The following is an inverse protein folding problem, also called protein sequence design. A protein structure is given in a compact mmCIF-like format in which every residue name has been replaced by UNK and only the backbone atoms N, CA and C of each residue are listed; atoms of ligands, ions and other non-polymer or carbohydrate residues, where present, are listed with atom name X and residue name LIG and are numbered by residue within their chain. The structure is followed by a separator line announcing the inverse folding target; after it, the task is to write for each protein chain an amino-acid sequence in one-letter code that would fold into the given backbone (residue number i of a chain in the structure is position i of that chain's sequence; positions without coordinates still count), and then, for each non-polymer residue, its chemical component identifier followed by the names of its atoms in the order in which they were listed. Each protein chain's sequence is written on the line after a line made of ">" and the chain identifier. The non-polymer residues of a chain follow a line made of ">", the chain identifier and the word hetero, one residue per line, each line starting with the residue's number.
data_IF_801275091671
#
_entry.id   IF_801275091671
#
_cell.length_a   1.000
_cell.length_b   1.000
_cell.length_c   1.000
_cell.angle_alpha   90.00
_cell.angle_beta   90.00
_cell.angle_gamma   90.00
#
_symmetry.space_group_name_H-M   'P 1'
#
loop_
_entity.id
_entity.type
_entity.pdbx_description
1 polymer ?
#
# COMPACT_ATOMS: atom_id res chain seq x y z
N UNK A 1 1.02 -0.47 6.62
CA UNK A 1 2.09 -0.42 5.42
C UNK A 1 3.28 -1.48 6.19
N UNK A 2 3.42 -2.22 5.12
CA UNK A 2 4.37 -3.38 5.88
C UNK A 2 5.52 -2.97 5.21
N UNK A 3 7.25 -2.78 5.96
CA UNK A 3 7.85 -2.41 5.02
C UNK A 3 9.17 -3.21 5.61
N UNK A 4 10.10 -3.92 4.88
CA UNK A 4 11.82 -4.27 5.06
C UNK A 4 12.59 -3.51 4.67
N UNK A 5 13.39 -3.16 5.79
CA UNK A 5 14.92 -2.67 5.36
C UNK A 5 15.61 -3.57 5.15
N UNK A 6 16.40 -3.17 3.89
CA UNK A 6 17.82 -3.77 3.81
C UNK A 6 18.90 -3.26 3.26
N UNK A 7 19.83 -3.59 4.03
CA UNK A 7 20.91 -2.64 4.17
C UNK A 7 22.14 -3.69 4.96
N UNK A 8 23.38 -3.81 4.80
CA UNK A 8 24.30 -4.79 5.36
C UNK A 8 24.95 -3.81 6.12
N UNK A 9 24.84 -2.43 6.78
CA UNK A 9 25.15 -1.80 7.45
C UNK A 9 24.31 -1.97 8.53
N UNK A 10 24.75 -2.49 9.96
CA UNK A 10 23.74 -2.02 11.00
C UNK A 10 22.87 -1.07 11.66
N UNK A 11 24.35 -0.28 11.51
CA UNK A 11 23.61 1.55 11.75
C UNK A 11 22.80 2.26 10.89
N UNK A 12 23.15 1.58 9.38
CA UNK A 12 21.95 2.37 8.61
C UNK A 12 20.47 1.79 8.57
N UNK A 13 20.25 0.35 9.16
CA UNK A 13 18.99 -0.28 9.07
C UNK A 13 18.33 0.38 9.93
N UNK A 14 19.22 0.65 11.53
CA UNK A 14 18.61 1.44 12.76
C UNK A 14 18.65 2.36 12.43
N UNK A 15 19.08 3.69 11.93
CA UNK A 15 18.72 4.60 11.38
C UNK A 15 17.45 4.86 10.54
N UNK A 16 17.54 3.68 9.83
CA UNK A 16 16.12 4.04 8.61
C UNK A 16 14.81 3.24 9.80
N UNK A 17 14.49 2.36 10.67
CA UNK A 17 14.09 1.97 11.68
C UNK A 17 13.58 2.76 12.35
N UNK A 18 14.19 3.74 12.72
CA UNK A 18 13.98 5.09 13.44
C UNK A 18 12.96 6.16 12.89
N UNK A 19 13.91 6.41 11.42
CA UNK A 19 12.89 7.08 10.56
C UNK A 19 11.68 6.84 10.38
N UNK A 20 11.63 6.13 9.77
CA UNK A 20 10.38 4.91 9.84
C UNK A 20 9.14 5.33 10.98
N UNK A 21 9.75 4.94 11.98
CA UNK A 21 8.82 4.65 13.23
C UNK A 21 8.58 6.22 13.62
N UNK A 22 9.16 6.47 13.40
CA UNK A 22 9.29 8.60 13.70
C UNK A 22 8.02 9.56 12.75
N UNK A 23 8.63 8.53 11.48
CA UNK A 23 7.29 9.26 10.59
C UNK A 23 5.74 8.60 10.91
N UNK A 24 5.52 7.60 11.46
CA UNK A 24 3.90 6.79 11.38
C UNK A 24 4.33 6.39 9.87
N UNK A 25 5.19 6.00 9.21
CA UNK A 25 5.11 5.79 7.94
C UNK A 25 4.45 4.09 7.79
N UNK A 26 4.23 3.51 8.71
CA UNK A 26 4.23 2.24 8.39
C UNK A 26 4.80 1.13 9.57
N UNK A 27 4.30 0.10 9.26
CA UNK A 27 5.20 -1.50 10.20
C UNK A 27 6.36 -1.72 9.56
N UNK A 28 7.84 -1.50 9.91
CA UNK A 28 9.17 -2.37 9.62
C UNK A 28 8.58 -4.28 10.35
N UNK A 29 8.37 -4.93 9.42
CA UNK A 29 8.25 -6.49 9.20
C UNK A 29 9.56 -7.09 9.60
N UNK A 30 10.24 -6.32 8.96
CA UNK A 30 11.86 -7.29 9.14
C UNK A 30 12.52 -6.40 8.28
N UNK A 31 14.20 -6.92 8.78
CA UNK A 31 15.55 -6.40 8.47
C UNK A 31 15.96 -7.66 7.96
N UNK A 32 17.33 -7.49 6.67
CA UNK A 32 17.81 -8.14 6.14
C UNK A 32 19.16 -7.27 5.88
N UNK A 33 20.58 -7.80 6.60
CA UNK A 33 21.45 -7.59 5.75
C UNK A 33 22.62 -7.85 4.63
N UNK A 34 21.63 -8.70 3.89
CA UNK A 34 22.25 -9.22 2.55
C UNK A 34 20.90 -9.61 1.58
N UNK A 35 21.09 -9.96 0.66
CA UNK A 35 20.16 -9.78 -0.73
C UNK A 35 19.56 -11.42 -0.53
N UNK A 36 20.36 -12.37 -0.57
CA UNK A 36 19.66 -13.83 -0.38
C UNK A 36 18.50 -13.83 1.03
N UNK A 37 18.98 -12.89 2.14
CA UNK A 37 18.04 -13.02 3.19
C UNK A 37 17.21 -12.41 2.85
N UNK A 38 17.01 -10.86 2.30
CA UNK A 38 15.90 -10.32 2.08
C UNK A 38 14.89 -10.80 1.24
N UNK A 39 15.80 -11.60 0.14
CA UNK A 39 14.14 -12.43 -0.58
C UNK A 39 13.52 -13.49 0.18
N UNK A 40 14.14 -14.38 0.82
CA UNK A 40 13.54 -15.64 1.76
C UNK A 40 12.49 -14.66 2.26
N UNK A 41 13.05 -13.63 3.02
CA UNK A 41 12.42 -12.58 4.29
C UNK A 41 11.06 -11.70 3.39
N UNK A 42 11.02 -11.73 2.23
CA UNK A 42 10.03 -11.10 0.84
C UNK A 42 9.08 -12.04 1.04
N UNK A 43 9.44 -13.39 0.93
CA UNK A 43 8.57 -13.87 0.59
C UNK A 43 7.51 -14.76 1.79
N UNK A 44 8.18 -14.99 2.83
CA UNK A 44 7.62 -14.89 4.21
C UNK A 44 6.68 -13.60 4.92
N UNK A 45 7.21 -12.20 4.54
CA UNK A 45 5.95 -11.18 5.05
C UNK A 45 5.72 -10.80 4.01
N UNK A 46 5.55 -11.11 2.51
CA UNK A 46 5.20 -10.19 1.87
C UNK A 46 5.03 -8.73 1.93
N UNK A 47 5.59 -8.21 2.09
CA UNK A 47 5.62 -6.55 1.99
C UNK A 47 5.05 -5.67 1.13
N UNK A 48 4.84 -4.62 1.60
CA UNK A 48 4.29 -3.50 0.61
C UNK A 48 5.61 -2.50 0.13
N UNK A 49 6.29 -2.33 0.51
CA UNK A 49 7.49 -1.41 0.21
C UNK A 49 9.13 -2.24 0.70
N UNK A 50 9.77 -2.19 -0.23
CA UNK A 50 10.96 -2.26 0.46
C UNK A 50 12.02 -1.35 0.04
N UNK A 51 13.21 -0.87 1.46
CA UNK A 51 13.78 -0.10 1.43
C UNK A 51 15.29 -0.51 1.41
N UNK A 52 16.04 -0.26 0.42
CA UNK A 52 16.73 -1.68 -0.43
C UNK A 52 18.10 -1.21 -0.34
N UNK A 53 19.27 -1.55 -0.11
CA UNK A 53 20.50 -0.83 -0.54
C UNK A 53 21.29 -1.29 -1.45
N UNK A 54 22.09 -0.85 -2.25
CA UNK A 54 22.14 -1.29 -3.33
C UNK A 54 23.72 -1.99 -3.14
N UNK A 55 23.93 -1.42 -2.40
CA UNK A 55 25.73 -2.07 -2.18
C UNK A 55 25.77 -3.24 -1.05
N UNK A 56 25.75 -4.53 -1.27
CA UNK A 56 25.66 -5.54 -0.21
C UNK A 56 26.23 -6.78 -1.06
N UNK A 57 27.62 -7.51 -0.01
CA UNK A 57 27.77 -8.87 -0.08
C UNK A 57 26.99 -9.84 -0.88
N UNK A 58 27.78 -10.60 -1.91
CA UNK A 58 27.24 -11.30 -2.25
C UNK A 58 26.28 -11.15 -3.70
N UNK A 59 24.92 -10.90 -3.42
CA UNK A 59 23.99 -10.41 -3.84
C UNK A 59 23.18 -8.93 -3.47
N UNK A 60 23.39 -8.19 -5.12
CA UNK A 60 23.45 -6.88 -4.65
C UNK A 60 22.18 -6.17 -4.50
N UNK A 61 21.65 -5.31 -4.43
CA UNK A 61 20.39 -4.75 -4.32
C UNK A 61 19.22 -4.82 -5.78
N UNK A 62 20.28 -4.01 -7.00
CA UNK A 62 19.99 -4.29 -8.15
C UNK A 62 19.35 -5.78 -8.98
N UNK A 63 20.31 -6.77 -8.29
CA UNK A 63 19.63 -8.13 -8.77
C UNK A 63 18.57 -8.45 -7.48
N UNK A 64 18.55 -8.48 -6.07
CA UNK A 64 17.44 -8.15 -5.64
C UNK A 64 16.12 -8.03 -6.22
N UNK A 65 16.15 -6.28 -6.85
CA UNK A 65 15.08 -5.84 -7.62
C UNK A 65 14.60 -6.44 -8.41
N UNK A 66 15.49 -7.06 -9.49
CA UNK A 66 15.41 -8.35 -10.77
C UNK A 66 14.03 -9.08 -9.99
N UNK A 67 14.35 -9.82 -9.05
CA UNK A 67 14.07 -11.10 -8.65
C UNK A 67 12.99 -10.36 -8.62
N UNK A 68 12.35 -9.19 -7.82
CA UNK A 68 11.25 -8.48 -6.95
C UNK A 68 10.46 -8.68 -8.27
N UNK A 69 10.92 -7.70 -9.12
CA UNK A 69 10.09 -7.20 -10.51
C UNK A 69 9.42 -8.53 -10.93
N UNK A 70 9.87 -9.79 -11.59
CA UNK A 70 9.38 -11.14 -11.99
C UNK A 70 8.40 -11.40 -10.71
N UNK A 71 8.10 -10.95 -10.14
CA UNK A 71 6.59 -11.42 -9.53
C UNK A 71 5.47 -11.28 -9.71
N UNK A 72 4.52 -11.73 -9.54
CA UNK A 72 2.90 -11.31 -10.17
C UNK A 72 2.44 -9.93 -8.89
N UNK A 73 2.86 -9.66 -7.90
CA UNK A 73 3.18 -8.59 -7.15
C UNK A 73 4.07 -7.83 -6.62
N UNK A 74 4.81 -7.41 -7.09
CA UNK A 74 6.43 -7.16 -6.61
C UNK A 74 5.61 -5.87 -5.78
N UNK A 75 6.17 -5.72 -4.51
CA UNK A 75 6.40 -4.59 -3.87
C UNK A 75 7.45 -3.35 -4.73
N UNK A 76 6.64 -2.43 -3.86
CA UNK A 76 7.34 -0.65 -4.11
C UNK A 76 8.75 -0.93 -3.67
N UNK A 77 9.80 -0.62 -5.18
CA UNK A 77 11.45 -0.71 -4.14
C UNK A 77 11.61 0.88 -3.81
N UNK A 78 12.01 1.15 -3.00
CA UNK A 78 13.28 2.64 -2.99
C UNK A 78 14.74 2.31 -2.76
N UNK A 79 15.65 2.56 -3.24
CA UNK A 79 16.78 1.92 -2.74
C UNK A 79 17.26 3.19 -2.03
N UNK A 80 18.02 2.62 -1.22
CA UNK A 80 18.97 3.75 -0.23
C UNK A 80 20.74 3.22 -0.83
N UNK A 81 21.59 4.18 -0.74
CA UNK A 81 23.11 3.71 -1.49
C UNK A 81 23.74 5.32 -1.44
N UNK A 82 25.12 5.13 -1.07
CA UNK A 82 25.95 6.45 -1.00
C UNK A 82 26.66 6.49 -2.57
N UNK A 83 26.09 6.18 -3.50
CA UNK A 83 26.91 6.40 -4.69
C UNK A 83 25.81 6.80 -5.86
N UNK A 84 25.93 8.28 -6.07
CA UNK A 84 25.16 9.11 -7.24
C UNK A 84 24.75 7.57 -8.48
N UNK A 85 25.82 6.95 -8.70
CA UNK A 85 26.56 6.61 -10.67
C UNK A 85 25.33 5.29 -10.58
N UNK A 86 24.34 4.94 -9.80
CA UNK A 86 23.27 3.77 -10.21
C UNK A 86 22.35 4.11 -10.36
N UNK A 87 21.78 5.75 -10.67
CA UNK A 87 20.65 6.21 -11.17
C UNK A 87 19.85 5.29 -12.00
N UNK A 88 21.10 5.11 -13.04
CA UNK A 88 20.55 4.59 -13.83
C UNK A 88 19.85 3.33 -14.39
N UNK A 89 20.81 2.24 -13.24
CA UNK A 89 19.84 0.86 -13.00
C UNK A 89 18.80 1.06 -11.96
N UNK A 90 18.37 1.90 -11.08
CA UNK A 90 17.59 2.19 -10.36
C UNK A 90 15.82 2.54 -11.35
N UNK A 91 16.62 3.48 -12.70
CA UNK A 91 15.44 3.08 -13.66
C UNK A 91 15.07 1.82 -14.10
N UNK A 92 15.67 1.21 -14.82
CA UNK A 92 15.44 -0.16 -15.34
C UNK A 92 15.20 -1.25 -14.98
N UNK A 93 15.29 -1.01 -13.18
CA UNK A 93 14.15 -1.70 -11.92
C UNK A 93 12.92 -1.29 -11.73
N UNK A 94 12.41 -0.53 -12.74
CA UNK A 94 10.84 0.50 -12.45
C UNK A 94 10.98 0.77 -10.51
N UNK A 95 12.08 1.22 -9.79
CA UNK A 95 11.88 1.30 -8.48
C UNK A 95 11.14 3.00 -8.47
N UNK A 96 10.46 3.03 -7.39
CA UNK A 96 9.73 4.24 -7.41
C UNK A 96 10.69 5.53 -6.62
N UNK A 97 11.95 4.97 -6.11
CA UNK A 97 12.78 6.43 -5.53
C UNK A 97 13.90 5.96 -5.28
N UNK A 98 14.77 7.13 -5.13
CA UNK A 98 16.06 6.83 -4.58
C UNK A 98 16.61 7.87 -3.86
N UNK A 99 17.82 7.10 -3.15
CA UNK A 99 17.59 7.93 -1.48
C UNK A 99 19.14 8.11 -1.18
N UNK A 100 19.97 8.89 -1.65
CA UNK A 100 21.61 9.33 -1.37
C UNK A 100 21.64 8.91 0.30
N UNK A 101 22.35 8.53 0.62
CA UNK A 101 22.81 8.18 1.95
C UNK A 101 23.60 9.73 2.52
N UNK A 102 23.64 10.53 3.31
CA UNK A 102 23.19 10.53 4.14
C UNK A 102 21.31 10.76 4.10
N UNK A 103 20.98 10.35 4.23
CA UNK A 103 19.16 9.66 3.89
C UNK A 103 19.02 10.96 5.09
N UNK A 104 17.97 12.29 4.42
CA UNK A 104 17.48 12.93 5.15
C UNK A 104 15.38 12.78 6.18
N UNK A 105 14.77 12.50 6.86
CA UNK A 105 13.67 12.30 7.17
C UNK A 105 12.86 12.71 5.92
N UNK A 106 12.99 14.28 5.79
CA UNK A 106 11.65 14.50 4.42
C UNK A 106 11.75 14.10 3.58
N UNK A 107 13.02 13.43 3.28
CA UNK A 107 13.40 13.10 1.96
C UNK A 107 12.79 11.72 1.88
N UNK A 108 12.75 10.87 2.83
CA UNK A 108 12.59 9.40 3.16
C UNK A 108 10.88 9.63 2.89
N UNK A 109 10.20 10.23 3.99
CA UNK A 109 8.91 10.58 4.19
C UNK A 109 8.41 10.85 2.54
N UNK A 110 8.99 11.94 1.38
CA UNK A 110 8.89 12.01 0.05
C UNK A 110 8.33 10.97 -1.08
N UNK A 111 9.74 10.22 -0.29
CA UNK A 111 9.62 8.39 -1.22
C UNK A 111 8.73 7.71 -0.71
N UNK A 112 8.59 7.35 0.73
CA UNK A 112 7.07 6.92 0.93
C UNK A 112 5.77 6.97 0.79
N UNK A 113 5.47 8.36 0.62
CA UNK A 113 4.51 8.48 -0.06
C UNK A 113 3.94 8.69 -1.58
N UNK A 114 5.58 9.30 -2.23
CA UNK A 114 5.65 8.35 -3.60
C UNK A 114 4.72 6.60 -4.17
N UNK A 115 5.58 6.28 -3.10
CA UNK A 115 5.28 4.63 -2.70
C UNK A 115 3.75 4.19 -3.10
N UNK A 116 3.38 4.77 -1.93
CA UNK A 116 1.35 4.70 -1.93
C UNK A 116 0.72 6.10 -2.98
N UNK A 117 1.22 6.35 -3.54
CA UNK A 117 0.58 7.53 -4.37
C UNK A 117 0.01 6.52 -6.26
N UNK A 118 -1.22 6.67 -5.86
CA UNK A 118 -1.18 5.57 -7.52
C UNK A 118 -1.46 6.52 -8.51
N UNK A 119 -1.05 6.40 -9.96
CA UNK A 119 -1.25 7.62 -10.82
C UNK A 119 -2.49 7.50 -11.52
N UNK A 120 -3.19 8.31 -12.31
CA UNK A 120 -5.01 8.15 -13.16
C UNK A 120 -4.55 7.12 -14.03
N UNK A 121 -3.74 6.74 -14.52
CA UNK A 121 -3.80 5.17 -15.45
C UNK A 121 -3.87 3.88 -14.62
N UNK A 122 -3.24 4.21 -13.52
CA UNK A 122 -3.30 2.91 -12.57
C UNK A 122 -4.82 3.09 -11.77
N UNK A 123 -5.32 4.22 -11.30
CA UNK A 123 -6.75 4.16 -10.94
C UNK A 123 -7.83 3.82 -12.10
N UNK A 124 -7.62 4.21 -13.49
CA UNK A 124 -8.49 3.98 -14.43
C UNK A 124 -8.88 2.38 -14.50
N UNK A 125 -7.41 1.74 -14.96
CA UNK A 125 -6.87 0.45 -15.06
C UNK A 125 -8.41 -0.40 -13.75
N UNK A 126 -7.78 0.18 -12.57
CA UNK A 126 -8.21 -0.50 -11.43
C UNK A 126 -9.86 -0.16 -11.27
N UNK A 127 -10.23 0.84 -11.85
CA UNK A 127 -11.79 1.43 -12.25
C UNK A 127 -12.37 -0.13 -13.19
N UNK A 128 -12.04 -0.30 -14.20
CA UNK A 128 -12.06 -1.07 -15.02
C UNK A 128 -12.49 -2.33 -14.21
N UNK A 129 -11.30 -2.86 -13.76
CA UNK A 129 -11.16 -4.14 -12.86
C UNK A 129 -12.34 -4.00 -12.23
N UNK A 130 -12.81 -3.23 -11.19
CA UNK A 130 -13.88 -2.89 -10.30
C UNK A 130 -15.30 -3.58 -10.98
N UNK A 131 -15.44 -2.50 -12.42
CA UNK A 131 -16.65 -2.66 -12.84
C UNK A 131 -16.96 -4.13 -14.13
N UNK A 132 -15.86 -4.56 -13.95
CA UNK A 132 -15.81 -6.03 -15.00
C UNK A 132 -16.80 -6.68 -13.23
N UNK A 133 -15.66 -6.90 -12.01
CA UNK A 133 -15.74 -7.40 -10.97
C UNK A 133 -17.72 -7.08 -10.42
N UNK A 134 -18.33 -5.86 -10.89
CA UNK A 134 -19.43 -5.77 -10.40
C UNK A 134 -20.67 -6.71 -11.18
N UNK A 135 -21.02 -7.31 -12.04
CA UNK A 135 -21.25 -7.86 -12.51
C UNK A 135 -21.45 -9.48 -11.91
N UNK A 136 -20.63 -9.39 -10.89
CA UNK A 136 -20.64 -10.56 -9.91
C UNK A 136 -20.51 -11.03 -8.96
N UNK A 137 -19.75 -9.34 -7.87
CA UNK A 137 -19.80 -9.62 -7.00
C UNK A 137 -20.87 -8.77 -6.25
N UNK A 138 -21.67 -9.23 -5.15
CA UNK A 138 -22.54 -8.83 -3.89
C UNK A 138 -21.83 -7.67 -3.40
N UNK A 139 -22.74 -6.48 -3.70
CA UNK A 139 -21.97 -5.46 -2.84
C UNK A 139 -22.01 -5.60 -1.27
N UNK A 140 -20.83 -5.33 -0.68
CA UNK A 140 -20.49 -5.58 1.34
C UNK A 140 -21.00 -4.37 2.31
N UNK A 141 -21.22 -3.35 1.49
CA UNK A 141 -21.75 -2.00 2.52
C UNK A 141 -22.20 -1.05 1.69
N UNK A 142 -22.74 -0.12 2.06
CA UNK A 142 -23.83 0.81 2.02
C UNK A 142 -24.14 2.08 2.30
N UNK A 143 -23.39 3.13 1.86
CA UNK A 143 -23.25 4.18 2.28
C UNK A 143 -24.79 5.23 3.17
N UNK A 144 -24.39 5.31 4.28
CA UNK A 144 -25.78 5.72 5.01
C UNK A 144 -25.47 7.03 6.39
N UNK A 145 -26.20 7.98 6.13
CA UNK A 145 -26.24 9.14 6.96
C UNK A 145 -27.09 9.25 8.50
N UNK A 146 -26.52 9.24 9.71
CA UNK A 146 -26.67 9.50 10.89
C UNK A 146 -26.36 10.56 11.09
N UNK A 147 -27.33 11.93 12.06
CA UNK A 147 -27.49 12.99 12.43
C UNK A 147 -26.76 13.86 11.66
N UNK A 148 -26.38 13.70 10.43
CA UNK A 148 -25.69 14.45 9.17
C UNK A 148 -23.90 13.84 9.25
N UNK A 149 -23.61 12.93 9.60
CA UNK A 149 -22.40 12.22 9.44
C UNK A 149 -22.12 10.65 8.15
N UNK A 150 -21.61 11.07 7.54
CA UNK A 150 -21.54 9.92 6.66
C UNK A 150 -21.08 8.45 7.34
N UNK A 151 -21.33 7.25 7.03
CA UNK A 151 -21.24 6.33 7.71
C UNK A 151 -21.21 5.17 6.84
N UNK A 152 -20.36 4.17 6.84
CA UNK A 152 -20.37 3.00 5.82
C UNK A 152 -21.10 1.70 6.59
N UNK A 153 -22.34 1.49 6.47
CA UNK A 153 -22.83 0.44 7.10
C UNK A 153 -22.01 -1.15 6.49
N UNK A 154 -22.13 -2.56 6.90
CA UNK A 154 -22.44 -3.95 6.29
C UNK A 154 -23.09 -3.78 5.82
N UNK A 155 -23.42 -5.08 4.88
CA UNK A 155 -24.89 -5.52 4.64
C UNK A 155 -25.52 -6.20 5.31
N UNK A 156 -24.23 -7.70 5.60
CA UNK A 156 -24.58 -8.42 6.42
C UNK A 156 -25.66 -7.87 7.93
N UNK A 157 -25.35 -7.03 8.08
CA UNK A 157 -25.39 -6.11 9.50
C UNK A 157 -27.28 -5.64 9.36
N UNK A 158 -27.33 -5.58 7.69
CA UNK A 158 -28.69 -4.64 7.35
C UNK A 158 -29.77 -5.68 7.67
N UNK A 159 -31.09 -5.15 8.33
CA UNK A 159 -32.10 -6.33 8.08
C UNK A 159 -32.94 -6.31 6.84
N UNK A 160 -33.12 -5.13 6.59
CA UNK A 160 -34.14 -4.81 5.02
C UNK A 160 -33.76 -3.74 5.03
N UNK A 161 -34.57 -3.11 3.93
CA UNK A 161 -34.40 -1.48 3.38
C UNK A 161 -35.64 -1.20 3.17
N UNK A 162 -36.13 -0.11 3.17
CA UNK A 162 -37.44 0.68 3.01
C UNK A 162 -37.73 2.06 2.14
N UNK A 163 -38.19 2.10 1.41
CA UNK A 163 -38.25 3.16 0.94
C UNK A 163 -39.67 4.08 1.66
N UNK A 164 -39.32 5.60 2.29
CA UNK A 164 -40.51 6.40 2.88
C UNK A 164 -40.35 7.78 2.46
N UNK A 165 -41.29 8.03 1.82
CA UNK A 165 -41.46 9.15 1.04
C UNK A 165 -40.54 9.48 0.06
N UNK A 166 -39.10 10.24 0.83
CA UNK A 166 -38.18 10.86 -0.12
C UNK A 166 -37.37 10.70 -0.42
N UNK A 167 -36.93 9.12 0.59
CA UNK A 167 -35.58 8.99 1.12
C UNK A 167 -35.86 6.90 1.44
N UNK A 168 -34.44 6.51 0.92
CA UNK A 168 -34.45 4.98 1.52
C UNK A 168 -33.73 4.95 2.83
N UNK A 169 -34.17 4.05 3.77
CA UNK A 169 -33.86 3.69 4.70
C UNK A 169 -33.05 2.14 5.16
N UNK A 170 -32.09 2.04 5.19
CA UNK A 170 -31.57 0.98 6.00
C UNK A 170 -31.66 0.66 7.76
N UNK A 171 -32.31 -0.43 7.88
CA UNK A 171 -32.97 -1.16 9.56
C UNK A 171 -31.34 -1.97 9.75
N UNK A 172 -31.13 -1.28 10.73
CA UNK A 172 -29.80 -2.24 11.39
C UNK A 172 -30.37 -2.09 12.85
N UNK A 173 -29.82 -3.50 13.57
CA UNK A 173 -30.23 -3.91 15.05
C UNK A 173 -29.82 -2.61 15.92
N UNK A 174 -29.74 -1.82 15.68
CA UNK A 174 -29.23 -0.45 16.59
C UNK A 174 -29.47 0.68 16.25
N UNK A 175 -31.07 0.91 14.89
CA UNK A 175 -31.72 1.52 14.55
C UNK A 175 -31.87 1.81 13.35
N UNK A 176 -32.10 3.10 12.73
CA UNK A 176 -32.90 3.24 11.22
C UNK A 176 -31.70 4.49 11.05
N UNK A 177 -31.48 4.21 9.60
CA UNK A 177 -30.69 4.56 9.13
C UNK A 177 -30.89 5.70 7.28
N UNK A 178 -30.71 6.43 6.99
CA UNK A 178 -31.24 7.61 5.97
C UNK A 178 -30.20 7.14 4.56
N UNK A 179 -30.30 6.08 3.76
CA UNK A 179 -29.55 6.10 2.71
C UNK A 179 -29.53 6.89 1.45
N UNK A 180 -28.10 7.16 0.66
CA UNK A 180 -28.16 7.45 -0.16
C UNK A 180 -29.01 6.97 -1.91
N UNK A 181 -28.62 5.80 -1.55
CA UNK A 181 -28.91 4.96 -2.72
C UNK A 181 -30.76 4.71 -2.89
N UNK A 182 -30.97 4.50 -4.18
CA UNK A 182 -32.67 4.09 -4.86
C UNK A 182 -32.72 2.53 -4.25
N UNK A 183 -34.00 2.19 -3.93
CA UNK A 183 -34.19 0.83 -3.93
C UNK A 183 -34.13 -0.20 -4.84
N UNK A 184 -34.21 0.71 -6.28
CA UNK A 184 -34.29 -0.16 -7.65
C UNK A 184 -32.84 0.30 -7.52
N UNK A 185 -31.67 1.15 -7.21
CA UNK A 185 -30.21 0.75 -7.54
C UNK A 185 -29.70 -0.42 -6.13
N UNK A 186 -30.28 -1.00 -5.89
CA UNK A 186 -30.00 -1.76 -4.45
C UNK A 186 -30.21 -3.61 -4.52
N UNK A 187 -30.89 -3.67 -5.67
CA UNK A 187 -31.11 -4.70 -6.59
C UNK A 187 -30.13 -5.32 -7.71
#
# INVERSE_FOLDING_TARGET
>A
MKIIIVDDEPLARSRLLAMVTELDAGEVVGEADNGADALRLMEQVAPDIVLLDIRMPGMDGIEVARHLAATLRPPAVIFTTAYDSHALAAIESNAVDYLLKPIRKPRLQAALERATTLTRAQLVGLEAVVQEGESGRSRTHISATLHGNLQLLPLGEIRFFRAEHKYVTARHPDGQLIIEDTLSGLE
#
